data_IF_521114287552
#
_entry.id   IF_521114287552
#
_cell.length_a   1.000
_cell.length_b   1.000
_cell.length_c   1.000
_cell.angle_alpha   90.00
_cell.angle_beta   90.00
_cell.angle_gamma   90.00
#
_symmetry.space_group_name_H-M   'P 1'
#
loop_
_entity.id
_entity.type
_entity.pdbx_description
1 polymer ?
#
# COMPACT_ATOMS: atom_id res chain seq x y z
N UNK A 1 -4.03 5.27 1.73
CA UNK A 1 -2.23 4.43 2.12
C UNK A 1 -1.08 5.02 2.03
N UNK A 2 -1.34 6.13 0.80
CA UNK A 2 -0.13 7.55 0.78
C UNK A 2 -0.49 8.02 2.12
N UNK A 3 -1.04 8.93 2.79
CA UNK A 3 -1.07 9.50 3.85
C UNK A 3 -0.19 8.88 4.98
N UNK A 4 -0.60 7.60 5.28
CA UNK A 4 -0.10 6.72 6.32
C UNK A 4 1.57 6.24 6.05
N UNK A 5 1.56 6.17 5.09
CA UNK A 5 3.07 6.08 4.67
C UNK A 5 3.87 7.66 4.51
N UNK A 6 3.36 8.38 4.15
CA UNK A 6 3.52 10.36 4.27
C UNK A 6 4.11 10.15 5.50
N UNK A 7 2.96 10.04 6.56
CA UNK A 7 3.51 9.56 8.34
C UNK A 7 4.68 9.24 8.62
N UNK A 8 4.38 7.88 8.09
CA UNK A 8 5.65 7.05 8.15
C UNK A 8 7.14 7.63 7.68
N UNK A 9 7.33 8.09 6.81
CA UNK A 9 8.13 9.02 6.18
C UNK A 9 9.03 10.01 6.99
N UNK A 10 8.70 11.02 7.70
CA UNK A 10 8.82 11.63 8.58
C UNK A 10 9.58 10.65 9.98
N UNK A 11 9.52 9.78 10.07
CA UNK A 11 9.97 9.14 11.45
C UNK A 11 11.22 8.56 10.71
N UNK A 12 11.64 8.09 9.34
CA UNK A 12 12.59 7.60 8.22
C UNK A 12 13.57 8.29 7.96
N UNK A 13 12.86 9.34 7.78
CA UNK A 13 13.90 10.38 6.64
C UNK A 13 14.43 11.42 7.68
N UNK A 14 16.32 11.37 7.33
CA UNK A 14 16.80 12.91 7.72
C UNK A 14 16.70 13.91 6.95
N UNK A 15 17.25 13.14 5.62
CA UNK A 15 17.71 14.15 4.39
C UNK A 15 16.58 15.83 4.29
N UNK A 16 16.70 16.17 4.91
CA UNK A 16 15.06 17.73 4.00
C UNK A 16 14.76 17.77 2.88
N UNK A 17 15.96 17.36 1.72
CA UNK A 17 15.53 17.17 -0.13
C UNK A 17 14.34 15.93 0.17
N UNK A 18 15.32 15.11 0.32
CA UNK A 18 14.07 13.61 0.39
C UNK A 18 12.44 13.81 1.12
N UNK A 19 12.77 14.54 2.62
CA UNK A 19 11.34 15.02 2.96
C UNK A 19 10.33 15.74 2.22
N UNK A 20 11.00 16.88 1.87
CA UNK A 20 10.30 17.60 0.85
C UNK A 20 10.19 16.68 -0.54
N UNK A 21 10.99 16.00 -1.33
CA UNK A 21 10.67 14.97 -2.18
C UNK A 21 9.33 14.09 -1.91
N UNK A 22 9.27 13.41 -0.04
CA UNK A 22 8.38 12.82 -0.22
C UNK A 22 6.70 13.32 0.65
N UNK A 23 6.75 13.84 1.27
CA UNK A 23 5.63 14.85 2.00
C UNK A 23 5.42 16.57 1.17
N UNK A 24 4.49 16.73 0.80
CA UNK A 24 3.81 18.01 0.73
C UNK A 24 3.27 18.96 1.62
N UNK A 25 3.74 20.33 1.97
CA UNK A 25 3.00 21.29 2.25
C UNK A 25 1.54 21.78 1.78
N UNK A 26 0.51 21.68 2.77
CA UNK A 26 -1.24 22.03 2.66
C UNK A 26 -1.44 23.12 1.59
N UNK A 27 -0.70 23.82 0.84
CA UNK A 27 -0.40 25.05 0.03
C UNK A 27 -1.23 24.59 -1.59
N UNK A 28 -1.05 23.36 -1.89
CA UNK A 28 -1.74 22.47 -3.31
C UNK A 28 -2.62 21.72 -2.92
N UNK A 29 -3.47 22.73 -2.69
CA UNK A 29 -4.82 21.74 -2.76
C UNK A 29 -5.98 21.22 -3.68
N UNK A 30 -5.19 20.12 -4.01
CA UNK A 30 -5.75 19.26 -5.15
C UNK A 30 -6.66 18.41 -4.57
N UNK A 31 -8.36 18.21 -5.28
CA UNK A 31 -9.33 17.41 -5.16
C UNK A 31 -9.23 15.81 -4.74
N UNK A 32 -7.88 15.69 -4.94
CA UNK A 32 -7.34 13.85 -4.47
C UNK A 32 -6.78 14.14 -3.33
N UNK A 33 -6.47 15.53 -2.66
CA UNK A 33 -5.97 14.79 -1.19
C UNK A 33 -7.79 15.22 -0.10
N UNK A 34 -8.70 15.42 -0.71
CA UNK A 34 -10.13 15.60 -0.04
C UNK A 34 -10.21 14.23 1.04
N UNK A 35 -9.82 13.29 0.75
CA UNK A 35 -9.73 12.07 1.54
C UNK A 35 -9.37 12.05 2.65
N UNK A 36 -7.96 12.70 2.05
CA UNK A 36 -7.04 12.73 3.69
C UNK A 36 -7.48 13.70 4.98
N UNK A 37 -8.36 14.86 4.20
CA UNK A 37 -8.99 15.74 5.03
C UNK A 37 -9.86 15.35 6.15
N UNK A 38 -11.04 14.76 5.44
CA UNK A 38 -11.89 13.86 5.90
C UNK A 38 -11.76 12.64 6.56
N UNK A 39 -10.52 12.26 6.47
CA UNK A 39 -10.03 10.91 7.43
C UNK A 39 -9.28 11.58 8.53
N UNK A 40 -8.67 12.47 8.68
CA UNK A 40 -7.39 12.85 9.44
C UNK A 40 -8.52 13.11 11.13
N UNK A 41 -7.48 12.68 11.63
CA UNK A 41 -7.64 12.76 13.29
C UNK A 41 -6.17 13.14 13.88
N UNK A 42 -5.48 14.29 13.54
CA UNK A 42 -4.36 15.01 13.48
C UNK A 42 -3.13 14.24 13.26
N UNK A 43 -2.94 13.55 12.60
CA UNK A 43 -1.55 13.05 11.87
C UNK A 43 -1.37 12.00 10.85
N UNK A 44 -2.36 12.20 9.83
CA UNK A 44 -2.19 12.27 8.57
C UNK A 44 -1.30 13.08 7.73
N UNK A 45 -0.50 13.02 6.71
CA UNK A 45 0.41 14.05 6.12
C UNK A 45 -0.08 13.87 4.63
N UNK A 46 0.51 14.82 4.01
CA UNK A 46 0.22 14.71 2.52
C UNK A 46 1.03 14.16 1.78
N UNK A 47 1.05 13.31 1.02
CA UNK A 47 2.17 12.96 0.48
C UNK A 47 2.64 13.64 -1.03
N UNK A 48 3.68 13.64 -1.53
CA UNK A 48 4.40 14.51 -2.98
C UNK A 48 3.63 13.78 -3.86
N UNK A 49 3.48 14.07 -5.11
CA UNK A 49 3.38 13.25 -6.55
C UNK A 49 4.02 12.52 -6.79
N UNK A 50 5.12 12.49 -6.87
CA UNK A 50 6.54 11.58 -6.58
C UNK A 50 6.07 10.04 -5.64
N UNK A 51 5.45 10.66 -4.38
CA UNK A 51 5.02 9.17 -3.43
C UNK A 51 3.92 8.73 -4.29
N UNK A 52 2.76 9.33 -4.65
CA UNK A 52 1.80 9.06 -4.64
C UNK A 52 1.96 8.18 -6.45
N UNK A 53 2.58 8.66 -7.41
CA UNK A 53 3.36 7.98 -8.09
C UNK A 53 3.54 6.85 -8.34
N UNK A 54 4.50 6.67 -7.27
CA UNK A 54 5.16 5.38 -6.74
C UNK A 54 4.49 4.06 -6.27
N UNK A 55 3.60 4.54 -5.10
CA UNK A 55 2.07 3.86 -4.68
C UNK A 55 1.93 4.00 -5.63
N UNK A 56 1.00 4.61 -6.84
CA UNK A 56 0.31 3.84 -7.90
C UNK A 56 1.04 2.84 -8.38
N UNK A 57 1.89 3.32 -9.15
CA UNK A 57 2.58 1.85 -9.71
C UNK A 57 2.74 0.34 -8.89
N UNK A 58 2.96 0.39 -7.98
CA UNK A 58 3.01 -0.80 -6.86
C UNK A 58 1.40 -1.07 -6.82
N UNK A 59 0.70 -0.36 -6.61
CA UNK A 59 -0.98 -1.16 -6.50
C UNK A 59 -1.24 -1.49 -7.45
N UNK A 60 -0.88 -1.07 -8.81
CA UNK A 60 -0.96 -1.31 -10.18
C UNK A 60 -0.66 -3.00 -10.41
N UNK A 61 0.71 -3.43 -10.15
CA UNK A 61 1.40 -4.45 -9.81
C UNK A 61 0.89 -5.22 -8.93
N UNK A 62 0.88 -5.48 -8.10
CA UNK A 62 -0.06 -5.91 -6.30
C UNK A 62 -0.98 -6.44 -7.35
N UNK A 63 -2.39 -5.22 -7.67
CA UNK A 63 -3.21 -5.67 -8.40
C UNK A 63 -3.32 -6.81 -9.36
N UNK A 64 -2.42 -6.57 -10.50
CA UNK A 64 -2.71 -7.30 -11.28
C UNK A 64 -2.07 -9.01 -11.48
N UNK A 65 -1.04 -9.39 -9.98
CA UNK A 65 -0.85 -10.46 -10.31
C UNK A 65 -2.50 -11.06 -9.20
N UNK A 66 -2.65 -10.46 -7.96
CA UNK A 66 -4.09 -11.09 -7.45
C UNK A 66 -5.03 -10.89 -8.12
N UNK A 67 -5.48 -10.61 -9.06
CA UNK A 67 -6.45 -10.67 -10.56
C UNK A 67 -5.98 -11.63 -11.03
N UNK A 68 -5.29 -12.07 -11.62
CA UNK A 68 -4.99 -13.05 -12.39
C UNK A 68 -4.80 -14.96 -11.77
N UNK A 69 -3.85 -14.59 -10.45
CA UNK A 69 -3.84 -15.92 -9.67
C UNK A 69 -4.37 -16.09 -8.74
N UNK A 70 -5.25 -15.37 -8.08
CA UNK A 70 -5.89 -15.33 -6.64
C UNK A 70 -4.81 -15.27 -5.76
N UNK A 71 -5.24 -14.56 -4.19
CA UNK A 71 -4.74 -15.04 -3.69
C UNK A 71 -4.10 -16.57 -3.41
N UNK A 72 -2.59 -17.06 -3.22
CA UNK A 72 -1.94 -17.78 -3.58
C UNK A 72 -0.40 -18.26 -2.22
N UNK A 73 -0.05 -18.64 -1.90
CA UNK A 73 1.03 -19.37 -0.86
C UNK A 73 2.53 -18.24 -1.69
N UNK A 74 2.73 -18.23 -3.00
CA UNK A 74 4.05 -17.68 -3.38
C UNK A 74 3.75 -16.13 -4.02
N UNK A 75 1.92 -15.23 -3.86
CA UNK A 75 1.73 -14.23 -4.50
C UNK A 75 2.57 -13.32 -3.51
N UNK A 76 3.26 -13.10 -2.60
CA UNK A 76 4.62 -12.04 -2.32
C UNK A 76 5.68 -12.10 -3.63
N UNK A 77 6.07 -13.32 -3.72
CA UNK A 77 7.08 -13.52 -4.82
C UNK A 77 6.48 -13.13 -6.06
N UNK A 78 5.68 -13.91 -6.70
CA UNK A 78 5.24 -12.93 -8.12
C UNK A 78 5.13 -11.92 -7.99
N UNK A 79 4.54 -11.46 -6.78
CA UNK A 79 4.49 -9.07 -7.07
C UNK A 79 5.89 -8.90 -7.13
N UNK A 80 7.04 -9.95 -6.34
CA UNK A 80 8.09 -9.06 -6.18
C UNK A 80 9.19 -9.44 -7.76
N UNK A 81 8.67 -10.70 -8.59
CA UNK A 81 9.04 -10.92 -9.76
C UNK A 81 8.53 -9.85 -11.01
N UNK A 82 7.26 -9.51 -10.73
CA UNK A 82 6.32 -8.77 -11.48
C UNK A 82 7.04 -7.17 -11.20
N UNK A 83 7.63 -7.05 -10.29
CA UNK A 83 8.31 -5.56 -10.17
C UNK A 83 9.89 -5.84 -10.96
N UNK A 84 10.47 -6.74 -10.54
CA UNK A 84 11.92 -6.81 -10.79
C UNK A 84 12.25 -6.23 -12.54
N UNK A 85 10.84 -6.95 -13.19
CA UNK A 85 10.95 -6.50 -15.03
C UNK A 85 10.24 -5.48 -15.50
N UNK A 86 9.89 -4.78 -14.53
CA UNK A 86 9.57 -3.40 -14.63
C UNK A 86 10.60 -2.28 -13.89
N UNK A 87 11.12 -2.49 -13.16
CA UNK A 87 11.66 -1.34 -12.23
C UNK A 87 12.70 -0.52 -12.61
N UNK A 88 13.35 -0.57 -14.12
CA UNK A 88 14.03 0.32 -15.05
C UNK A 88 13.86 1.74 -14.88
N UNK A 89 12.66 1.47 -14.87
CA UNK A 89 12.10 3.23 -15.61
C UNK A 89 10.94 3.69 -14.52
N UNK A 90 10.63 3.48 -13.15
CA UNK A 90 9.82 3.64 -12.29
C UNK A 90 10.06 5.23 -11.90
N UNK A 91 9.16 5.62 -11.21
CA UNK A 91 8.86 7.11 -10.34
C UNK A 91 9.56 7.12 -9.26
N UNK A 92 10.84 7.51 -9.66
CA UNK A 92 11.78 7.29 -7.91
C UNK A 92 11.62 8.66 -6.99
N UNK A 93 11.57 7.96 -5.65
CA UNK A 93 11.10 8.98 -4.27
C UNK A 93 12.79 9.11 -3.75
N UNK A 94 12.88 10.93 -3.79
CA UNK A 94 14.52 11.39 -3.10
C UNK A 94 15.51 11.94 -3.71
N UNK A 95 16.05 12.39 -3.44
CA UNK A 95 17.14 13.77 -3.82
C UNK A 95 18.32 12.68 -4.76
N UNK A 96 18.97 13.84 -5.61
CA UNK A 96 19.94 12.63 -6.34
C UNK A 96 20.81 11.66 -5.38
N UNK A 97 20.82 12.09 -4.25
CA UNK A 97 21.85 11.03 -3.30
C UNK A 97 21.34 9.58 -2.54
N UNK A 98 19.62 9.66 -2.32
CA UNK A 98 19.03 9.24 -1.60
C UNK A 98 18.04 7.99 -2.42
N UNK A 99 17.54 8.59 -3.44
CA UNK A 99 16.63 8.13 -3.98
C UNK A 99 16.50 6.49 -4.78
N UNK A 100 17.52 6.51 -4.65
CA UNK A 100 17.74 4.75 -4.98
C UNK A 100 17.06 3.83 -3.21
N UNK A 101 18.49 4.30 -2.16
CA UNK A 101 17.67 3.65 -1.18
C UNK A 101 16.73 4.13 -0.47
N UNK A 102 16.01 5.33 -0.58
CA UNK A 102 14.50 5.80 -0.40
C UNK A 102 13.48 4.99 -0.88
N UNK A 103 13.25 5.13 -1.99
CA UNK A 103 12.28 4.59 -3.27
C UNK A 103 12.20 2.86 -2.49
N UNK A 104 13.67 2.16 -2.31
CA UNK A 104 13.81 0.77 -2.22
C UNK A 104 12.54 0.26 -0.50
N UNK A 105 13.33 1.43 0.41
CA UNK A 105 12.89 1.18 1.99
C UNK A 105 11.20 1.71 1.65
N UNK A 106 10.71 2.25 0.84
CA UNK A 106 9.26 2.70 0.41
C UNK A 106 8.39 0.92 -0.14
N UNK A 107 8.95 0.58 -0.89
CA UNK A 107 8.73 -0.29 -1.75
C UNK A 107 8.58 -1.39 -1.13
N UNK A 108 9.47 -1.59 -0.16
CA UNK A 108 9.74 -2.71 0.79
C UNK A 108 8.16 -2.99 1.61
N UNK A 109 8.41 -1.29 2.43
CA UNK A 109 7.36 -1.32 3.59
C UNK A 109 5.61 -1.27 2.73
N UNK A 110 5.61 -0.88 1.68
CA UNK A 110 4.66 -0.93 0.79
C UNK A 110 4.19 -2.07 0.64
N UNK A 111 5.11 -3.16 0.48
CA UNK A 111 4.65 -4.78 -0.16
C UNK A 111 4.07 -4.78 0.90
N UNK A 112 5.19 -4.90 2.09
CA UNK A 112 4.53 -5.42 3.51
C UNK A 112 3.16 -5.50 3.89
N UNK A 113 3.32 -4.10 4.07
CA UNK A 113 2.18 -3.68 4.58
C UNK A 113 0.72 -3.69 3.71
N UNK A 114 0.99 -3.80 2.64
CA UNK A 114 -0.58 -4.68 1.80
C UNK A 114 -0.67 -5.75 1.68
N UNK A 115 0.69 -6.87 1.70
CA UNK A 115 0.86 -8.41 1.93
C UNK A 115 -0.54 -8.43 3.48
N UNK A 116 -0.34 -7.66 4.64
CA UNK A 116 -0.82 -8.00 5.58
C UNK A 116 -2.16 -7.36 5.68
N UNK A 117 -2.56 -6.27 4.62
CA UNK A 117 -3.99 -6.36 4.24
C UNK A 117 -4.66 -7.21 3.56
N UNK A 118 -3.92 -7.57 2.64
CA UNK A 118 -4.52 -8.75 2.01
C UNK A 118 -4.92 -10.01 2.59
N UNK A 119 -3.91 -10.15 3.44
CA UNK A 119 -4.18 -11.74 4.34
C UNK A 119 -5.12 -11.57 5.33
N UNK A 120 -5.12 -10.35 5.96
CA UNK A 120 -5.93 -10.09 7.37
C UNK A 120 -7.88 -9.96 6.04
N UNK A 121 -7.99 -9.52 4.98
CA UNK A 121 -9.16 -9.39 4.19
C UNK A 121 -9.74 -10.56 3.50
N UNK A 122 -8.75 -11.40 3.45
CA UNK A 122 -8.99 -13.29 3.35
C UNK A 122 -9.21 -13.95 4.31
N UNK A 123 -8.39 -13.47 5.69
CA UNK A 123 -8.55 -14.33 6.38
C UNK A 123 -10.45 -13.92 6.82
N UNK A 124 -10.88 -12.55 6.90
CA UNK A 124 -11.90 -12.29 7.16
C UNK A 124 -13.37 -12.80 6.33
N UNK A 125 -12.92 -12.95 5.06
CA UNK A 125 -14.00 -13.85 4.47
C UNK A 125 -14.36 -15.03 4.43
N UNK A 126 -13.00 -15.82 4.61
CA UNK A 126 -13.18 -17.12 4.84
C UNK A 126 -13.63 -17.17 6.30
N UNK A 127 -13.36 -16.60 7.87
CA UNK A 127 -13.95 -16.46 8.55
C UNK A 127 -15.79 -16.56 8.54
N UNK A 128 -16.28 -15.39 7.80
CA UNK A 128 -17.85 -15.30 7.34
C UNK A 128 -18.01 -16.66 7.01
N UNK A 129 -17.41 -17.18 5.77
CA UNK A 129 -18.41 -18.80 5.14
C UNK A 129 -17.93 -19.37 6.10
N UNK A 130 -17.49 -19.91 6.99
CA UNK A 130 -17.21 -20.76 7.96
C UNK A 130 -18.14 -20.60 8.75
N UNK A 131 -18.48 -19.22 9.24
CA UNK A 131 -19.44 -18.91 10.23
C UNK A 131 -20.93 -19.11 9.80
N UNK A 132 -21.46 -18.79 8.15
CA UNK A 132 -22.17 -19.26 7.29
C UNK A 132 -22.50 -20.76 7.58
N UNK A 133 -21.79 -21.08 6.85
CA UNK A 133 -21.72 -22.88 6.76
C UNK A 133 -21.95 -23.78 8.10
N UNK A 134 -21.97 -23.04 9.30
CA UNK A 134 -21.91 -23.65 10.57
C UNK A 134 -23.05 -23.34 10.66
N UNK A 135 -23.88 -22.11 10.77
CA UNK A 135 -25.22 -21.83 10.92
C UNK A 135 -26.12 -22.39 9.88
N UNK A 136 -25.89 -22.83 8.06
CA UNK A 136 -26.82 -23.69 8.14
C UNK A 136 -26.61 -25.11 8.36
N UNK A 137 -25.56 -26.10 9.16
CA UNK A 137 -25.27 -27.27 8.98
C UNK A 137 -26.29 -27.39 9.99
N UNK A 138 -25.96 -26.29 11.76
CA UNK A 138 -27.04 -26.36 12.30
C UNK A 138 -28.95 -25.81 12.56
N UNK A 139 -29.08 -25.24 11.03
CA UNK A 139 -30.38 -25.43 11.04
C UNK A 139 -30.93 -27.07 10.38
N UNK A 140 -29.94 -27.37 9.76
CA UNK A 140 -30.51 -28.45 8.82
C UNK A 140 -30.45 -29.75 10.18
N UNK A 141 -29.63 -29.85 11.24
CA UNK A 141 -29.62 -30.23 11.61
C UNK A 141 -30.56 -30.35 13.31
N UNK A 142 -31.42 -29.22 13.10
CA UNK A 142 -32.60 -29.33 14.18
C UNK A 142 -33.56 -29.94 13.31
N UNK A 143 -33.80 -30.24 12.16
CA UNK A 143 -35.10 -30.50 11.35
C UNK A 143 -34.70 -32.37 11.51
#
# INVERSE_FOLDING_TARGET
MAGYLAKKCVMWIKCAACLKNAITDESEIIKEYLMIDLMDRGGLKYSSKSLVSLLSVLENHVMRVITKDQLQVDTFFKICYALEDHFVSCHMVGCSEHWKTLSQRFIKFYLIMRSHMLAKSTSQQMNKKLIEMTREARKKAKL
#
